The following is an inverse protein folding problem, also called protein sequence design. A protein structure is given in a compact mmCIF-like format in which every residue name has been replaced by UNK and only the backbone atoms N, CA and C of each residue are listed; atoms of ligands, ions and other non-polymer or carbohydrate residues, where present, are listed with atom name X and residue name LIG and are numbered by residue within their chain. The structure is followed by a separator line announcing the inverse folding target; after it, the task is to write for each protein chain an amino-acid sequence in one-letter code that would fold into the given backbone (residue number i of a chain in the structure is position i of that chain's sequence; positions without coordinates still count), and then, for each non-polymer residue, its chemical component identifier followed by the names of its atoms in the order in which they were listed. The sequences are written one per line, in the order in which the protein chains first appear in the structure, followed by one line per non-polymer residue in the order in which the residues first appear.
data_IF_251442276087
#
_entry.id   IF_251442276087
#
_cell.length_a   1.000
_cell.length_b   1.000
_cell.length_c   1.000
_cell.angle_alpha   90.00
_cell.angle_beta   90.00
_cell.angle_gamma   90.00
#
_symmetry.space_group_name_H-M   'P 1'
#
loop_
_entity.id
_entity.type
_entity.pdbx_description
1 polymer ?
#
# COMPACT_ATOMS: atom_id res chain seq x y z
N UNK A 1 -3.61 11.42 -21.97
CA UNK A 1 -2.92 9.84 -21.75
C UNK A 1 -2.51 9.23 -22.29
N UNK A 2 -0.92 9.23 -23.42
CA UNK A 2 -1.18 7.84 -23.82
C UNK A 2 -0.09 6.69 -23.62
N UNK A 3 -0.89 5.65 -23.81
CA UNK A 3 0.11 4.42 -23.21
C UNK A 3 1.32 3.53 -24.44
N UNK A 4 2.08 2.84 -23.71
CA UNK A 4 2.79 2.04 -24.44
C UNK A 4 2.72 0.59 -24.43
N UNK A 5 2.69 0.08 -25.42
CA UNK A 5 3.01 -1.55 -25.76
C UNK A 5 4.40 -1.48 -25.21
N UNK A 6 4.14 -2.62 -23.88
CA UNK A 6 5.23 -3.26 -23.34
C UNK A 6 5.79 -4.50 -24.36
N UNK A 7 5.06 -4.65 -25.19
CA UNK A 7 6.00 -5.88 -26.62
C UNK A 7 6.66 -5.10 -27.07
N UNK A 8 6.17 -4.45 -28.17
CA UNK A 8 6.67 -3.16 -29.41
C UNK A 8 6.86 -1.95 -29.50
N UNK A 9 6.80 -0.91 -28.22
CA UNK A 9 6.63 -0.04 -27.54
C UNK A 9 5.93 1.02 -28.66
N UNK A 10 4.98 0.85 -29.48
CA UNK A 10 4.20 1.49 -29.94
C UNK A 10 3.12 2.35 -29.22
N UNK A 11 2.83 3.51 -29.22
CA UNK A 11 2.54 4.68 -29.02
C UNK A 11 1.03 3.76 -29.26
N UNK A 12 0.22 4.31 -27.72
CA UNK A 12 -1.10 4.34 -28.55
C UNK A 12 -2.20 4.40 -27.49
N UNK A 13 -3.39 4.79 -28.49
CA UNK A 13 -4.61 5.25 -27.18
C UNK A 13 -4.82 4.60 -25.82
N UNK A 14 -5.09 4.88 -24.99
CA UNK A 14 -5.43 4.33 -23.75
C UNK A 14 -6.72 3.81 -23.71
N UNK A 15 -6.98 2.12 -23.04
CA UNK A 15 -8.10 1.61 -22.92
C UNK A 15 -8.53 0.69 -23.96
N UNK A 16 -7.18 0.48 -25.23
CA UNK A 16 -7.14 -0.44 -25.87
C UNK A 16 -7.23 -1.92 -25.29
N UNK A 17 -8.01 -2.84 -25.45
CA UNK A 17 -7.70 -4.06 -24.95
C UNK A 17 -6.13 -5.68 -25.87
N UNK A 18 -5.78 -4.58 -26.54
CA UNK A 18 -5.00 -5.49 -27.45
C UNK A 18 -4.22 -4.46 -28.36
N UNK A 19 -2.91 -4.41 -28.66
CA UNK A 19 -1.63 -3.89 -29.19
C UNK A 19 -2.46 -4.14 -31.16
N UNK A 20 -3.27 -3.01 -31.41
CA UNK A 20 -3.33 -3.01 -33.04
C UNK A 20 -2.00 -3.62 -33.54
N UNK A 21 -0.94 -3.06 -33.40
CA UNK A 21 0.60 -3.54 -34.13
C UNK A 21 1.15 -4.71 -33.90
N UNK A 22 1.08 -5.10 -32.88
CA UNK A 22 1.74 -6.17 -32.85
C UNK A 22 1.05 -7.37 -31.77
N UNK A 23 -0.32 -7.03 -31.58
CA UNK A 23 -0.92 -8.13 -31.72
C UNK A 23 -1.15 -8.61 -29.78
N UNK A 24 -0.27 -7.69 -29.00
CA UNK A 24 0.00 -8.09 -28.00
C UNK A 24 -1.62 -7.42 -26.78
N UNK A 25 -2.07 -8.36 -26.20
CA UNK A 25 -3.04 -8.25 -24.91
C UNK A 25 -2.94 -7.24 -24.24
N UNK A 26 -3.19 -6.05 -24.22
CA UNK A 26 -3.67 -5.10 -23.08
C UNK A 26 -4.10 -5.70 -21.58
N UNK A 27 -3.48 -5.78 -20.70
CA UNK A 27 -4.12 -6.22 -19.45
C UNK A 27 -5.35 -5.07 -18.73
N UNK A 28 -5.93 -5.38 -18.26
CA UNK A 28 -6.63 -4.28 -17.57
C UNK A 28 -5.68 -3.32 -16.81
N UNK A 29 -5.24 -2.44 -16.76
CA UNK A 29 -4.79 -1.48 -15.63
C UNK A 29 -5.40 -2.02 -14.31
N UNK A 30 -4.46 -2.75 -13.32
CA UNK A 30 -4.61 -3.00 -11.95
C UNK A 30 -5.00 -1.88 -11.52
N UNK A 31 -6.24 -0.83 -11.10
CA UNK A 31 -6.11 0.44 -9.97
C UNK A 31 -5.74 -0.43 -8.68
N UNK A 32 -4.09 0.06 -8.81
CA UNK A 32 -3.55 0.13 -7.23
C UNK A 32 -4.46 0.97 -6.90
N UNK A 33 -5.32 0.92 -6.37
CA UNK A 33 -6.16 1.51 -5.68
C UNK A 33 -6.19 1.48 -3.82
N UNK A 34 -5.15 2.36 -3.10
CA UNK A 34 -4.83 2.49 -2.09
C UNK A 34 -6.54 2.17 -1.37
N UNK A 35 -6.76 1.19 -1.13
CA UNK A 35 -7.88 0.58 -0.43
C UNK A 35 -7.94 1.25 0.64
N UNK A 36 -9.00 1.78 1.62
CA UNK A 36 -9.05 1.63 3.24
C UNK A 36 -8.85 1.16 4.05
N UNK A 37 -8.91 -0.50 3.65
CA UNK A 37 -8.00 -1.58 4.58
C UNK A 37 -6.35 -0.77 4.61
N UNK A 38 -5.97 -1.04 3.63
CA UNK A 38 -4.55 -0.26 3.95
C UNK A 38 -4.37 0.69 4.35
N UNK A 39 -5.08 1.69 4.35
CA UNK A 39 -4.50 2.57 5.25
C UNK A 39 -5.10 2.56 6.73
N UNK A 40 -6.16 1.42 6.85
CA UNK A 40 -6.54 1.48 9.21
C UNK A 40 -5.19 0.32 9.12
N UNK A 41 -4.87 -0.87 8.11
CA UNK A 41 -3.83 -1.21 8.90
C UNK A 41 -2.32 -0.79 8.92
N UNK A 42 -1.73 0.25 8.15
CA UNK A 42 -1.10 1.52 8.27
C UNK A 42 -0.62 1.89 10.07
N UNK A 43 -2.43 2.43 9.74
CA UNK A 43 -2.67 3.46 10.93
C UNK A 43 -2.80 2.43 12.49
N UNK A 44 -2.96 1.03 12.86
CA UNK A 44 -3.20 0.45 13.61
C UNK A 44 -1.55 0.20 13.65
N UNK A 45 -1.20 -0.04 13.12
CA UNK A 45 0.44 -0.73 13.29
C UNK A 45 1.51 0.53 13.94
N UNK A 46 1.03 1.75 13.34
CA UNK A 46 1.82 2.93 14.17
C UNK A 46 1.58 3.54 15.85
N UNK A 47 0.11 3.14 15.48
CA UNK A 47 -0.46 2.95 16.86
C UNK A 47 0.28 2.50 18.24
N UNK A 48 0.27 0.88 17.88
CA UNK A 48 0.74 -0.10 18.28
C UNK A 48 1.95 0.34 18.58
N UNK A 49 2.75 -0.01 17.90
CA UNK A 49 4.53 0.34 18.10
C UNK A 49 4.31 1.76 18.85
N UNK A 50 3.70 2.99 19.19
CA UNK A 50 3.68 3.68 20.10
C UNK A 50 3.33 3.82 21.20
N UNK A 51 1.87 3.30 21.25
CA UNK A 51 1.46 3.03 22.72
C UNK A 51 1.99 1.36 23.36
N UNK A 52 1.83 0.73 22.90
CA UNK A 52 2.98 -0.34 23.66
C UNK A 52 3.97 -0.27 24.71
N UNK A 53 5.13 0.20 23.69
CA UNK A 53 6.31 0.34 24.86
C UNK A 53 5.88 1.89 25.66
N UNK A 54 4.95 3.12 25.33
CA UNK A 54 4.54 3.72 26.56
C UNK A 54 3.99 3.09 27.35
N UNK A 55 2.90 1.58 27.79
CA UNK A 55 2.44 1.53 28.27
C UNK A 55 3.24 0.91 29.09
N UNK A 56 4.03 -0.45 28.32
CA UNK A 56 4.89 -1.07 29.35
C UNK A 56 5.73 -0.08 30.15
N UNK A 57 6.35 1.09 29.51
CA UNK A 57 7.16 2.04 30.53
C UNK A 57 6.50 2.45 31.78
N UNK A 58 5.02 2.52 31.55
CA UNK A 58 4.25 3.27 32.52
C UNK A 58 3.99 2.05 33.92
N UNK A 59 3.75 1.10 33.25
CA UNK A 59 3.53 -0.13 33.93
C UNK A 59 4.90 -0.37 34.63
N UNK A 60 5.85 -0.15 33.91
CA UNK A 60 7.52 -0.55 34.85
C UNK A 60 7.80 0.20 35.96
N UNK A 61 7.39 1.47 35.97
CA UNK A 61 7.53 2.35 36.61
C UNK A 61 6.53 2.55 37.85
N UNK A 62 5.09 2.16 37.71
CA UNK A 62 4.41 1.75 39.06
C UNK A 62 4.55 0.81 39.20
N UNK A 63 4.77 -0.54 38.93
CA UNK A 63 5.64 -1.41 39.40
C UNK A 63 6.81 -1.04 40.66
N UNK A 64 7.66 0.23 40.11
CA UNK A 64 8.95 0.10 41.16
C UNK A 64 8.20 1.11 42.35
N UNK A 65 7.55 2.00 41.98
CA UNK A 65 7.15 2.73 42.84
C UNK A 65 6.25 2.10 43.99
N UNK A 66 5.40 0.88 44.01
CA UNK A 66 4.59 0.09 44.94
C UNK A 66 5.82 -0.76 45.25
N UNK A 67 6.86 -1.27 45.20
CA UNK A 67 7.78 -1.73 45.29
C UNK A 67 8.56 -1.18 46.13
N UNK A 68 8.62 -0.04 46.42
CA UNK A 68 9.34 1.13 47.07
C UNK A 68 8.82 1.34 48.53
#
# INVERSE_FOLDING_TARGET
MVEYCPKCNAQLPPGLEKCPICGHRMGPKAKDGFTFRDMIWLTGTILGIVLVPLLIIIGIVLLIILLL
#
